data_IF_653701937370
#
_entry.id   IF_653701937370
#
_cell.length_a   1.000
_cell.length_b   1.000
_cell.length_c   1.000
_cell.angle_alpha   90.00
_cell.angle_beta   90.00
_cell.angle_gamma   90.00
#
_symmetry.space_group_name_H-M   'P 1'
#
loop_
_entity.id
_entity.type
_entity.pdbx_description
1 polymer ?
#
# COMPACT_ATOMS: atom_id res chain seq x y z
N UNK A 1 -23.99 -3.55 7.33
CA UNK A 1 -23.44 -4.66 6.29
C UNK A 1 -22.21 -5.06 7.36
N UNK A 2 -22.53 -6.52 7.56
CA UNK A 2 -20.79 -7.37 7.88
C UNK A 2 -19.90 -7.19 7.16
N UNK A 3 -18.68 -7.27 7.45
CA UNK A 3 -17.87 -7.66 6.11
C UNK A 3 -16.92 -8.92 6.23
N UNK A 4 -16.32 -9.81 5.33
CA UNK A 4 -15.90 -10.70 5.91
C UNK A 4 -14.16 -10.91 5.56
N UNK A 5 -13.54 -11.80 6.03
CA UNK A 5 -12.20 -12.35 5.58
C UNK A 5 -12.37 -13.57 4.99
N UNK A 6 -12.20 -14.12 3.72
CA UNK A 6 -11.96 -15.11 2.91
C UNK A 6 -10.67 -15.11 3.40
N UNK A 7 -10.23 -16.42 3.90
CA UNK A 7 -8.62 -16.58 4.34
C UNK A 7 -8.37 -17.78 3.74
N UNK A 8 -7.40 -18.22 2.90
CA UNK A 8 -6.81 -19.33 2.57
C UNK A 8 -5.77 -19.90 3.29
N UNK A 9 -5.81 -21.12 3.61
CA UNK A 9 -4.81 -21.78 4.45
C UNK A 9 -3.29 -22.03 3.79
N UNK A 10 -3.61 -22.72 2.65
CA UNK A 10 -2.29 -23.21 2.31
C UNK A 10 -1.80 -22.15 1.39
N UNK A 11 -0.62 -21.64 2.14
CA UNK A 11 0.53 -20.52 1.38
C UNK A 11 0.33 -18.97 2.32
N UNK A 12 -0.72 -19.26 2.81
CA UNK A 12 -1.58 -17.84 3.31
C UNK A 12 -1.54 -18.09 5.65
N UNK A 13 -1.93 -19.23 5.98
CA UNK A 13 -2.01 -19.60 7.38
C UNK A 13 -0.79 -20.06 8.01
N UNK A 14 -0.26 -21.48 7.15
CA UNK A 14 0.42 -22.26 7.05
C UNK A 14 1.26 -22.09 5.50
N UNK A 15 2.65 -22.85 5.79
CA UNK A 15 3.63 -22.52 4.53
C UNK A 15 2.69 -23.72 3.73
N UNK A 16 2.89 -23.69 2.39
CA UNK A 16 2.24 -24.74 1.87
C UNK A 16 3.64 -26.31 1.28
N UNK A 17 3.31 -27.21 1.79
CA UNK A 17 4.63 -28.35 2.01
C UNK A 17 5.07 -28.21 0.20
N UNK A 18 6.73 -28.14 -0.25
CA UNK A 18 7.08 -27.61 -1.37
C UNK A 18 7.15 -28.41 -2.55
N UNK A 19 6.57 -30.30 -1.90
CA UNK A 19 6.70 -31.50 -3.25
C UNK A 19 5.49 -31.71 -3.21
N UNK A 20 4.84 -31.95 -2.73
CA UNK A 20 3.27 -32.87 -3.01
C UNK A 20 2.30 -31.67 -2.81
N UNK A 21 2.74 -30.16 -2.01
CA UNK A 21 1.50 -29.46 -1.71
C UNK A 21 0.55 -30.03 -0.70
N UNK A 22 0.35 -30.90 -0.18
CA UNK A 22 -0.27 -31.84 0.93
C UNK A 22 -0.24 -31.24 2.18
N UNK A 23 -0.34 -30.95 3.07
CA UNK A 23 -0.19 -30.70 4.55
C UNK A 23 -1.09 -31.91 5.04
N UNK A 24 -0.36 -33.09 4.85
CA UNK A 24 -1.09 -34.62 5.47
C UNK A 24 -0.27 -34.89 6.33
N UNK A 25 0.95 -34.43 7.42
CA UNK A 25 1.42 -35.02 8.28
C UNK A 25 1.55 -33.44 9.26
N UNK A 26 1.90 -34.00 10.79
CA UNK A 26 2.15 -33.18 11.84
C UNK A 26 3.74 -32.32 11.09
N UNK A 27 4.50 -32.87 11.25
CA UNK A 27 5.67 -32.50 10.79
C UNK A 27 5.95 -31.67 9.17
N UNK A 28 4.67 -31.58 8.62
CA UNK A 28 5.17 -30.18 7.69
C UNK A 28 4.02 -29.72 8.33
N UNK A 29 3.45 -29.52 9.10
CA UNK A 29 2.62 -27.96 9.72
C UNK A 29 3.53 -26.82 10.44
N UNK A 30 4.10 -25.75 9.45
CA UNK A 30 4.51 -24.61 9.52
C UNK A 30 3.78 -23.56 9.32
N UNK A 31 3.27 -23.04 10.32
CA UNK A 31 2.85 -21.39 10.17
C UNK A 31 3.46 -20.37 9.46
N UNK A 32 2.86 -19.41 8.45
CA UNK A 32 3.14 -18.58 8.09
C UNK A 32 3.73 -17.41 8.88
N UNK A 33 4.89 -16.98 8.61
CA UNK A 33 5.68 -15.65 9.62
C UNK A 33 4.82 -14.88 10.17
N UNK A 34 4.53 -14.83 11.37
CA UNK A 34 3.63 -13.40 12.09
C UNK A 34 2.13 -13.35 11.53
N UNK A 35 1.71 -15.05 11.32
CA UNK A 35 0.36 -14.57 11.36
C UNK A 35 -0.20 -15.02 12.56
N UNK A 36 0.13 -15.48 13.28
CA UNK A 36 -0.62 -15.86 14.57
C UNK A 36 -1.10 -14.49 15.32
N UNK A 37 0.36 -13.51 15.50
CA UNK A 37 -0.17 -12.22 16.18
C UNK A 37 -1.05 -11.15 15.07
N UNK A 38 -0.85 -11.47 14.02
CA UNK A 38 -1.22 -10.12 13.00
C UNK A 38 -3.08 -11.14 13.30
N UNK A 39 -3.55 -11.88 13.24
CA UNK A 39 -4.62 -12.59 13.13
C UNK A 39 -6.18 -12.45 14.47
N UNK A 40 -4.58 -12.48 15.84
CA UNK A 40 -5.29 -11.86 16.89
C UNK A 40 -5.68 -10.86 16.95
N UNK A 41 -4.64 -9.64 16.42
CA UNK A 41 -4.86 -8.03 16.63
C UNK A 41 -6.73 -8.26 15.23
N UNK A 42 -6.33 -8.67 14.42
CA UNK A 42 -7.60 -8.28 13.65
C UNK A 42 -8.66 -9.02 14.08
N UNK A 43 -8.71 -10.10 14.59
CA UNK A 43 -9.65 -10.82 14.74
C UNK A 43 -10.37 -10.23 16.67
N UNK A 44 -9.32 -9.47 17.71
CA UNK A 44 -9.80 -8.38 18.58
C UNK A 44 -9.82 -7.34 18.62
N UNK A 45 -9.38 -6.39 16.83
CA UNK A 45 -9.67 -5.03 16.73
C UNK A 45 -10.70 -4.79 16.12
N UNK A 46 -10.75 -5.76 14.64
CA UNK A 46 -11.69 -5.60 13.96
C UNK A 46 -12.96 -6.14 13.78
N UNK A 47 -14.16 -5.84 13.10
CA UNK A 47 -15.29 -6.29 12.80
C UNK A 47 -15.67 -7.31 11.36
N UNK A 48 -14.99 -8.42 11.53
CA UNK A 48 -14.73 -8.86 10.40
C UNK A 48 -15.53 -10.50 10.95
N UNK A 49 -16.29 -11.16 9.78
CA UNK A 49 -16.19 -12.37 10.09
C UNK A 49 -15.26 -13.05 9.17
N UNK A 50 -14.68 -14.34 10.01
CA UNK A 50 -13.50 -14.96 9.52
C UNK A 50 -14.32 -16.50 8.80
N UNK A 51 -13.47 -16.56 7.23
CA UNK A 51 -14.39 -17.71 6.93
C UNK A 51 -13.07 -18.50 6.26
N UNK A 52 -12.89 -19.29 6.26
CA UNK A 52 -11.26 -20.31 5.89
C UNK A 52 -11.96 -20.77 4.31
N UNK A 53 -11.54 -20.88 3.18
CA UNK A 53 -11.97 -21.27 2.02
C UNK A 53 -10.30 -21.79 1.58
N UNK A 54 -10.57 -22.99 1.20
CA UNK A 54 -9.11 -23.83 1.02
C UNK A 54 -9.92 -25.09 -0.34
N UNK A 55 -8.90 -25.19 -0.86
CA UNK A 55 -8.89 -26.60 -1.89
C UNK A 55 -8.14 -27.51 -1.45
N UNK A 56 -8.27 -28.59 -1.13
CA UNK A 56 -7.47 -29.60 -0.80
C UNK A 56 -7.64 -31.03 -2.12
N UNK A 57 -6.76 -30.41 -2.65
CA UNK A 57 -6.54 -31.67 -3.96
C UNK A 57 -6.88 -33.42 -3.52
N UNK A 58 -7.90 -33.74 -4.05
CA UNK A 58 -7.98 -35.22 -3.58
C UNK A 58 -8.36 -35.72 -2.48
N UNK A 59 -8.66 -34.52 -1.39
CA UNK A 59 -9.06 -35.09 0.08
C UNK A 59 -9.67 -36.31 -0.04
N UNK A 60 -9.84 -36.90 0.47
CA UNK A 60 -10.52 -38.09 1.00
C UNK A 60 -10.25 -39.34 0.00
N UNK A 61 -9.25 -39.41 -1.35
CA UNK A 61 -8.96 -40.26 -2.12
C UNK A 61 -7.97 -41.22 -1.35
N UNK A 62 -7.47 -42.22 -1.98
CA UNK A 62 -6.25 -42.92 -2.01
C UNK A 62 -4.75 -42.35 -1.81
N UNK A 63 -4.87 -40.96 -2.32
CA UNK A 63 -3.38 -40.43 -2.62
C UNK A 63 -3.85 -39.37 -1.84
N UNK A 64 -4.50 -38.94 -1.06
CA UNK A 64 -4.76 -37.73 0.21
C UNK A 64 -6.25 -38.20 1.05
N UNK A 65 -5.62 -39.53 1.63
CA UNK A 65 -6.85 -40.25 2.54
C UNK A 65 -7.48 -38.73 3.79
N UNK A 66 -8.46 -38.95 4.22
CA UNK A 66 -8.82 -38.02 5.35
C UNK A 66 -8.03 -38.04 6.99
N UNK A 67 -7.83 -39.04 6.73
CA UNK A 67 -7.01 -39.79 8.42
C UNK A 67 -5.26 -38.87 8.23
N UNK A 68 -5.17 -38.65 7.26
CA UNK A 68 -3.69 -37.68 7.36
C UNK A 68 -3.79 -35.81 7.73
N UNK A 69 -5.04 -35.93 6.70
CA UNK A 69 -5.28 -34.62 6.42
C UNK A 69 -5.87 -33.90 8.24
N UNK A 70 -6.97 -34.78 8.62
CA UNK A 70 -7.53 -33.88 9.98
C UNK A 70 -6.80 -33.64 11.31
N UNK A 71 -5.50 -34.62 11.09
CA UNK A 71 -4.88 -34.44 12.63
C UNK A 71 -3.80 -32.87 12.40
N UNK A 72 -3.50 -32.74 10.86
CA UNK A 72 -3.00 -31.56 11.36
C UNK A 72 -4.09 -30.17 11.14
N UNK A 73 -4.64 -30.84 10.24
CA UNK A 73 -5.80 -29.77 10.21
C UNK A 73 -6.45 -29.06 11.50
N UNK A 74 -6.80 -30.17 12.19
CA UNK A 74 -7.02 -29.92 13.73
C UNK A 74 -6.21 -29.15 14.74
N UNK A 75 -4.92 -29.78 14.57
CA UNK A 75 -4.05 -29.30 15.39
C UNK A 75 -3.79 -27.71 15.07
N UNK A 76 -3.67 -27.48 13.99
CA UNK A 76 -3.58 -26.05 13.30
C UNK A 76 -5.09 -25.10 13.48
N UNK A 77 -6.01 -25.38 13.56
CA UNK A 77 -7.45 -25.18 14.66
C UNK A 77 -7.08 -24.57 15.53
N UNK A 78 -6.94 -25.96 16.52
CA UNK A 78 -6.11 -25.81 17.82
C UNK A 78 -5.34 -24.73 18.58
N UNK A 79 -4.60 -24.66 17.45
CA UNK A 79 -2.86 -23.77 18.25
C UNK A 79 -3.30 -22.34 17.67
N UNK A 80 -4.35 -21.98 16.39
CA UNK A 80 -5.34 -20.62 16.59
C UNK A 80 -6.17 -20.14 17.25
N UNK A 81 -7.11 -21.49 17.92
CA UNK A 81 -7.97 -20.38 18.77
C UNK A 81 -7.24 -20.62 20.30
N UNK A 82 -5.78 -21.07 20.56
CA UNK A 82 -5.07 -20.96 21.65
C UNK A 82 -5.26 -19.36 21.94
N UNK A 83 -4.57 -18.91 20.45
CA UNK A 83 -4.19 -17.57 20.34
C UNK A 83 -5.69 -16.28 20.12
N UNK A 84 -6.90 -17.00 20.15
CA UNK A 84 -7.94 -15.85 20.12
C UNK A 84 -8.60 -15.92 19.03
N UNK A 85 -7.92 -16.87 18.20
CA UNK A 85 -8.35 -16.59 16.75
C UNK A 85 -9.12 -17.78 16.26
N UNK A 86 -10.52 -17.26 16.03
CA UNK A 86 -11.90 -18.53 15.78
C UNK A 86 -12.08 -17.86 13.95
N UNK A 87 -12.76 -19.42 13.64
CA UNK A 87 -13.11 -18.88 11.87
C UNK A 87 -14.75 -19.45 12.03
N UNK A 88 -15.57 -18.34 11.92
CA UNK A 88 -16.76 -18.65 11.97
C UNK A 88 -17.58 -19.51 10.95
N UNK A 89 -16.76 -19.58 9.61
CA UNK A 89 -17.27 -20.48 8.89
C UNK A 89 -15.76 -21.28 8.07
N UNK A 90 -15.95 -22.54 7.90
CA UNK A 90 -14.85 -23.14 6.56
C UNK A 90 -15.27 -24.01 5.79
N UNK A 91 -14.69 -23.97 4.81
CA UNK A 91 -14.99 -24.25 3.76
C UNK A 91 -13.91 -24.83 2.94
N UNK A 92 -14.14 -26.36 2.40
CA UNK A 92 -13.17 -27.31 2.21
C UNK A 92 -13.66 -27.54 1.46
N UNK A 93 -13.21 -27.70 -0.32
CA UNK A 93 -13.13 -28.60 -1.45
C UNK A 93 -12.20 -29.19 -1.39
N UNK A 94 -12.56 -30.46 -1.84
CA UNK A 94 -11.60 -31.81 -2.33
C UNK A 94 -11.55 -32.21 -3.88
N UNK A 95 -11.71 -31.86 -4.44
CA UNK A 95 -12.37 -32.09 -5.78
C UNK A 95 -10.70 -31.42 -6.70
N UNK A 96 -10.17 -32.02 -7.69
CA UNK A 96 -8.98 -32.20 -8.44
C UNK A 96 -8.97 -30.60 -9.42
N UNK A 97 -8.54 -29.96 -10.19
CA UNK A 97 -8.70 -28.99 -11.06
C UNK A 97 -9.11 -29.31 -12.40
N UNK A 98 -9.34 -30.52 -12.78
CA UNK A 98 -9.56 -31.27 -13.64
C UNK A 98 -11.26 -31.16 -13.39
N UNK A 99 -11.64 -32.13 -12.17
CA UNK A 99 -13.37 -31.60 -12.32
C UNK A 99 -13.87 -30.45 -12.35
N UNK A 100 -13.53 -29.30 -12.03
CA UNK A 100 -14.20 -28.21 -12.73
C UNK A 100 -15.05 -27.60 -11.83
N UNK A 101 -15.28 -28.62 -10.98
CA UNK A 101 -16.31 -28.29 -9.71
C UNK A 101 -16.89 -26.95 -9.12
N UNK A 102 -17.98 -26.40 -9.48
CA UNK A 102 -18.63 -25.24 -8.89
C UNK A 102 -17.72 -24.56 -7.19
N UNK A 103 -18.15 -25.98 -6.71
CA UNK A 103 -16.98 -25.29 -5.14
C UNK A 103 -15.84 -24.94 -5.24
N UNK A 104 -15.18 -25.61 -5.74
CA UNK A 104 -13.25 -25.51 -5.98
C UNK A 104 -13.14 -23.67 -6.16
N UNK A 105 -12.42 -23.10 -5.81
CA UNK A 105 -11.69 -21.69 -5.86
C UNK A 105 -10.99 -21.86 -7.22
N UNK A 106 -11.23 -21.05 -8.17
CA UNK A 106 -12.13 -19.63 -8.03
C UNK A 106 -13.21 -19.58 -8.09
N UNK A 107 -14.19 -20.08 -8.30
CA UNK A 107 -15.65 -20.47 -8.37
C UNK A 107 -15.91 -20.29 -6.55
N UNK A 108 -17.72 -19.67 -6.86
CA UNK A 108 -18.13 -19.55 -5.74
C UNK A 108 -19.29 -20.32 -4.96
N UNK A 109 -19.29 -21.41 -5.52
CA UNK A 109 -20.49 -22.35 -5.63
C UNK A 109 -20.48 -22.81 -3.52
N UNK A 110 -19.26 -22.99 -2.78
CA UNK A 110 -19.39 -23.04 -1.33
C UNK A 110 -19.84 -21.51 -0.70
N UNK A 111 -19.82 -20.58 -1.65
CA UNK A 111 -20.06 -19.31 -0.94
C UNK A 111 -21.46 -18.75 -1.13
N UNK A 112 -21.83 -18.91 -1.66
CA UNK A 112 -23.05 -19.01 -2.13
C UNK A 112 -24.34 -17.88 -0.95
N UNK A 113 -24.01 -18.66 0.15
CA UNK A 113 -24.68 -17.92 1.56
C UNK A 113 -23.95 -16.17 1.32
N UNK A 114 -22.73 -15.85 0.44
CA UNK A 114 -22.58 -14.33 0.61
C UNK A 114 -23.14 -13.77 0.09
N UNK A 115 -23.63 -14.13 -1.53
CA UNK A 115 -24.03 -13.45 -2.95
C UNK A 115 -25.36 -12.86 -2.47
N UNK A 116 -25.59 -12.09 -3.08
CA UNK A 116 -26.90 -11.55 -3.00
C UNK A 116 -27.28 -11.33 -1.65
N UNK A 117 -26.65 -11.17 -0.84
CA UNK A 117 -27.08 -11.01 0.89
C UNK A 117 -26.65 -9.81 1.24
N UNK A 118 -28.18 -8.86 1.33
CA UNK A 118 -27.97 -7.66 1.79
C UNK A 118 -27.44 -7.63 2.86
N UNK A 119 -27.03 -8.58 4.03
CA UNK A 119 -26.60 -8.42 5.49
C UNK A 119 -24.95 -7.96 5.41
N UNK A 120 -24.84 -8.68 4.03
CA UNK A 120 -22.78 -8.57 3.76
C UNK A 120 -22.47 -7.24 2.97
N UNK A 121 -21.51 -7.12 3.19
CA UNK A 121 -20.59 -5.64 2.50
C UNK A 121 -19.42 -6.26 2.01
N UNK A 122 -19.60 -6.74 0.61
CA UNK A 122 -18.81 -7.75 -0.04
C UNK A 122 -17.56 -6.80 -0.31
N UNK A 123 -17.94 -5.11 -0.70
CA UNK A 123 -16.86 -4.33 -1.30
C UNK A 123 -16.23 -3.96 -0.74
N UNK A 124 -16.44 -3.68 1.15
CA UNK A 124 -15.76 -3.65 1.75
C UNK A 124 -15.25 -5.46 2.43
N UNK A 125 -15.12 -6.24 2.00
CA UNK A 125 -14.57 -7.55 2.35
C UNK A 125 -13.17 -8.22 1.20
N UNK A 126 -12.64 -8.62 2.12
CA UNK A 126 -11.27 -9.21 0.96
C UNK A 126 -11.16 -10.86 1.44
N UNK A 127 -10.39 -11.03 0.08
CA UNK A 127 -9.69 -12.29 0.06
C UNK A 127 -8.67 -12.69 0.10
N UNK A 128 -8.06 -13.30 0.91
CA UNK A 128 -6.11 -13.25 1.44
C UNK A 128 -6.16 -14.35 1.21
N UNK A 129 -4.81 -14.52 0.23
CA UNK A 129 -4.55 -15.98 -0.72
C UNK A 129 -2.88 -15.44 -1.24
N UNK A 130 -2.23 -16.37 -1.77
CA UNK A 130 -1.41 -16.09 -2.20
C UNK A 130 -0.69 -16.93 -3.77
N UNK A 131 -1.92 -17.28 -4.36
CA UNK A 131 -2.29 -17.80 -5.52
C UNK A 131 -3.31 -16.59 -6.61
N UNK A 132 -3.28 -16.79 -8.09
CA UNK A 132 -4.11 -15.76 -8.66
C UNK A 132 -5.61 -16.22 -8.96
N UNK A 133 -5.55 -17.72 -8.28
CA UNK A 133 -7.02 -17.84 -7.86
C UNK A 133 -7.75 -17.35 -6.86
N UNK A 134 -6.88 -16.94 -5.96
CA UNK A 134 -7.36 -16.49 -4.51
C UNK A 134 -8.24 -14.99 -5.22
N UNK A 135 -7.20 -14.46 -5.58
CA UNK A 135 -7.47 -12.81 -6.36
C UNK A 135 -8.78 -13.24 -7.46
N UNK A 136 -8.72 -13.87 -8.29
CA UNK A 136 -10.07 -14.37 -9.05
C UNK A 136 -11.15 -14.96 -8.09
N UNK A 137 -11.11 -15.45 -7.25
CA UNK A 137 -12.34 -15.50 -6.25
C UNK A 137 -12.68 -14.68 -5.62
N UNK A 138 -11.78 -13.39 -5.43
CA UNK A 138 -12.48 -12.09 -5.09
C UNK A 138 -13.08 -11.57 -6.13
N UNK A 139 -12.62 -11.27 -7.20
CA UNK A 139 -13.27 -10.78 -8.31
C UNK A 139 -14.91 -11.02 -8.45
N UNK A 140 -14.68 -12.42 -8.39
CA UNK A 140 -16.35 -13.71 -8.91
C UNK A 140 -17.24 -13.38 -7.57
N UNK A 141 -16.75 -13.07 -6.23
CA UNK A 141 -17.51 -12.59 -4.99
C UNK A 141 -17.65 -11.25 -4.76
N UNK A 142 -17.22 -9.88 -5.70
CA UNK A 142 -17.09 -8.46 -5.66
C UNK A 142 -16.43 -7.97 -4.76
N UNK A 143 -15.68 -8.88 -4.14
CA UNK A 143 -14.72 -8.36 -2.92
C UNK A 143 -13.45 -7.63 -3.35
N UNK A 144 -12.45 -7.13 -2.28
CA UNK A 144 -11.08 -7.16 -3.20
C UNK A 144 -10.20 -7.78 -2.77
N UNK A 145 -8.87 -8.06 -3.10
CA UNK A 145 -8.06 -9.19 -2.06
C UNK A 145 -6.68 -8.68 -2.03
N UNK A 146 -5.86 -9.43 -0.89
CA UNK A 146 -4.92 -9.34 -0.36
C UNK A 146 -3.52 -10.52 -0.63
N UNK A 147 -3.18 -9.86 -1.85
CA UNK A 147 -2.11 -11.39 -2.36
C UNK A 147 -1.29 -11.28 -1.47
N UNK A 148 -0.82 -12.41 -1.07
CA UNK A 148 0.64 -12.42 -0.11
C UNK A 148 1.80 -13.05 -1.22
N UNK A 149 2.30 -12.01 -2.37
CA UNK A 149 3.01 -12.63 -2.38
C UNK A 149 4.29 -10.75 -2.99
N UNK A 150 5.50 -10.92 -3.33
CA UNK A 150 5.83 -9.61 -3.64
C UNK A 150 5.54 -8.99 -5.75
N UNK A 151 5.16 -10.20 -6.14
CA UNK A 151 5.18 -10.36 -8.05
C UNK A 151 4.21 -10.07 -8.37
N UNK A 152 3.15 -8.88 -8.58
CA UNK A 152 2.58 -9.02 -9.33
C UNK A 152 1.96 -9.39 -10.67
N UNK A 153 3.45 -9.59 -11.25
CA UNK A 153 3.62 -10.48 -12.35
C UNK A 153 2.61 -11.95 -12.57
N UNK A 154 2.45 -12.30 -11.74
CA UNK A 154 1.08 -13.61 -11.56
C UNK A 154 -0.19 -13.36 -11.95
N UNK A 155 -0.02 -12.23 -11.64
CA UNK A 155 -1.62 -11.62 -11.82
C UNK A 155 -1.93 -11.26 -13.26
N UNK A 156 -0.67 -10.82 -14.54
CA UNK A 156 -1.37 -11.07 -15.50
C UNK A 156 -1.70 -12.02 -15.95
N UNK A 157 -2.79 -12.25 -17.34
CA UNK A 157 -3.18 -13.13 -17.91
C UNK A 157 -1.60 -14.18 -18.39
N UNK A 158 -1.97 -15.62 -18.57
CA UNK A 158 -0.99 -16.63 -19.12
C UNK A 158 -0.22 -16.02 -20.63
N UNK A 159 -1.48 -15.35 -21.25
CA UNK A 159 -1.07 -14.68 -22.34
C UNK A 159 0.27 -13.67 -22.40
N UNK A 160 0.03 -12.85 -21.58
CA UNK A 160 0.80 -11.72 -21.13
C UNK A 160 1.68 -12.11 -20.45
N UNK A 161 2.45 -13.70 -20.22
CA UNK A 161 3.94 -14.09 -19.38
C UNK A 161 3.77 -14.29 -17.67
N UNK A 162 1.80 -13.93 -17.53
CA UNK A 162 1.55 -14.21 -16.30
C UNK A 162 1.05 -15.71 -16.03
N UNK A 163 0.27 -15.72 -14.85
CA UNK A 163 -0.44 -16.69 -13.87
C UNK A 163 -1.95 -16.71 -13.89
N UNK A 164 -2.33 -15.60 -14.29
CA UNK A 164 -3.65 -15.48 -13.97
C UNK A 164 -4.59 -16.45 -15.15
N UNK A 165 -5.65 -16.91 -15.11
CA UNK A 165 -7.08 -17.42 -16.24
C UNK A 165 -7.55 -16.23 -16.69
N UNK A 166 -7.47 -14.93 -16.14
CA UNK A 166 -8.50 -13.82 -16.87
C UNK A 166 -7.93 -12.60 -16.35
N UNK A 167 -8.32 -11.93 -17.35
CA UNK A 167 -7.13 -10.50 -17.26
C UNK A 167 -7.92 -9.37 -15.96
N UNK A 168 -7.22 -7.99 -15.88
CA UNK A 168 -8.22 -7.40 -14.90
C UNK A 168 -7.60 -7.55 -13.30
N UNK A 169 -7.53 -8.89 -12.77
CA UNK A 169 -6.70 -9.24 -11.58
C UNK A 169 -6.00 -8.10 -10.91
N UNK A 170 -4.97 -7.13 -11.35
CA UNK A 170 -4.29 -6.56 -10.81
C UNK A 170 -4.85 -5.19 -10.79
N UNK A 171 -5.73 -4.85 -10.97
CA UNK A 171 -7.09 -4.45 -10.71
C UNK A 171 -8.03 -4.37 -8.86
N UNK A 172 -8.18 -5.62 -8.64
CA UNK A 172 -8.86 -6.30 -7.93
C UNK A 172 -8.19 -6.65 -6.45
N UNK A 173 -6.45 -6.36 -6.52
CA UNK A 173 -5.60 -6.24 -5.28
C UNK A 173 -5.86 -4.82 -4.84
N UNK A 174 -6.40 -5.13 -3.53
CA UNK A 174 -6.02 -3.82 -2.79
C UNK A 174 -4.66 -3.63 -1.99
N UNK A 175 -4.02 -4.79 -1.88
CA UNK A 175 -2.52 -4.81 -1.53
C UNK A 175 -1.86 -5.79 -1.83
N UNK A 176 -0.51 -6.22 -1.72
CA UNK A 176 0.67 -7.05 -2.92
C UNK A 176 1.75 -6.92 -1.73
N UNK A 177 2.04 -7.83 -0.96
CA UNK A 177 2.89 -8.10 0.25
C UNK A 177 3.21 -9.33 0.99
N UNK A 178 4.39 -9.80 1.14
CA UNK A 178 4.49 -11.07 2.09
C UNK A 178 4.29 -11.01 3.54
N UNK A 179 3.84 -9.90 4.01
CA UNK A 179 4.51 -10.06 5.09
C UNK A 179 3.05 -9.51 6.05
N UNK A 180 2.33 -10.08 7.21
CA UNK A 180 1.39 -10.17 7.84
C UNK A 180 0.86 -8.65 8.06
N UNK A 181 2.29 -8.11 8.97
CA UNK A 181 2.40 -6.99 9.69
C UNK A 181 1.73 -5.71 8.55
N UNK A 182 2.29 -5.75 7.34
CA UNK A 182 1.60 -5.13 6.55
C UNK A 182 -0.25 -5.62 5.63
N UNK A 183 -0.62 -6.30 5.61
CA UNK A 183 -2.02 -6.79 6.25
C UNK A 183 -3.18 -6.57 7.23
N UNK A 184 -2.47 -6.41 8.19
CA UNK A 184 -2.89 -5.78 9.94
C UNK A 184 -2.91 -4.37 9.17
N UNK A 185 -2.06 -3.96 9.33
CA UNK A 185 -1.73 -2.18 9.31
C UNK A 185 -2.62 -1.81 8.24
N UNK A 186 -3.00 -2.71 6.97
CA UNK A 186 -3.95 -2.39 5.93
C UNK A 186 -5.34 -2.35 6.06
N UNK A 187 -6.01 -3.83 6.73
CA UNK A 187 -6.79 -3.54 7.24
C UNK A 187 -7.44 -2.76 8.40
N UNK A 188 -6.24 -2.63 9.50
CA UNK A 188 -7.15 -2.02 10.28
C UNK A 188 -6.65 -0.49 9.95
N UNK A 189 -6.07 0.37 9.72
CA UNK A 189 -5.60 1.64 9.21
C UNK A 189 -6.15 2.53 8.25
N UNK A 190 -6.20 1.38 7.23
CA UNK A 190 -6.93 1.52 5.75
C UNK A 190 -5.58 2.05 4.71
N UNK A 191 -6.25 2.06 3.57
CA UNK A 191 -5.54 3.16 2.40
C UNK A 191 -5.01 4.29 3.03
N UNK A 192 -3.78 4.93 2.26
CA UNK A 192 -3.55 6.25 2.61
C UNK A 192 -2.87 6.51 1.14
N UNK A 193 -4.17 6.73 0.47
CA UNK A 193 -4.03 6.84 -1.25
C UNK A 193 -4.31 8.28 -1.80
N UNK A 194 -4.27 9.37 -2.83
CA UNK A 194 -5.18 10.18 -2.90
C UNK A 194 -4.72 10.18 -4.16
N UNK A 195 -5.76 10.86 -5.03
CA UNK A 195 -5.64 11.52 -6.34
C UNK A 195 -6.47 13.14 -6.40
N UNK A 196 -5.46 13.98 -7.34
CA UNK A 196 -5.97 15.32 -7.02
C UNK A 196 -5.77 15.77 -8.53
N UNK A 197 -7.06 16.81 -9.36
CA UNK A 197 -7.20 17.16 -10.72
C UNK A 197 -7.15 18.49 -10.04
N UNK A 198 -6.10 18.95 -10.77
CA UNK A 198 -6.58 20.95 -11.09
C UNK A 198 -6.37 21.32 -12.52
N UNK A 199 -7.49 22.12 -12.86
CA UNK A 199 -6.86 22.78 -14.30
C UNK A 199 -7.79 24.29 -14.21
N UNK A 200 -6.81 24.78 -14.43
CA UNK A 200 -6.77 26.37 -14.55
C UNK A 200 -6.86 26.46 -16.39
N UNK A 201 -6.40 28.02 -16.43
CA UNK A 201 -6.49 28.38 -17.81
C UNK A 201 -4.75 28.25 -18.54
N UNK A 202 -3.81 28.00 -16.82
CA UNK A 202 -2.55 28.41 -17.28
C UNK A 202 -1.84 26.78 -17.19
N UNK A 203 -2.88 25.67 -16.38
CA UNK A 203 -2.09 24.86 -16.32
C UNK A 203 -3.31 23.52 -16.28
N UNK A 204 -3.05 21.82 -16.51
CA UNK A 204 -3.94 20.78 -16.09
C UNK A 204 -2.73 19.92 -15.68
N UNK A 205 -3.48 19.77 -14.48
CA UNK A 205 -2.35 18.70 -13.41
C UNK A 205 -3.39 18.05 -12.80
N UNK A 206 -2.65 16.63 -13.09
CA UNK A 206 -3.20 15.02 -12.32
C UNK A 206 -1.83 14.59 -11.51
N UNK A 207 -1.72 14.37 -9.98
CA UNK A 207 -1.54 13.74 -9.01
C UNK A 207 -2.12 12.57 -8.60
N UNK A 208 -1.21 11.30 -8.49
CA UNK A 208 -1.52 10.46 -7.93
C UNK A 208 -1.01 10.19 -6.78
N UNK A 209 -0.81 9.42 -5.60
CA UNK A 209 0.12 9.48 -4.66
C UNK A 209 -0.54 8.17 -3.67
N UNK A 210 0.73 7.32 -3.28
CA UNK A 210 0.34 6.23 -2.09
C UNK A 210 1.37 6.62 -1.28
N UNK A 211 1.28 6.94 0.30
CA UNK A 211 2.34 7.13 0.94
C UNK A 211 2.78 5.66 1.51
N UNK A 212 2.41 4.83 1.56
CA UNK A 212 2.58 3.38 1.40
C UNK A 212 2.82 2.68 0.18
N UNK A 213 3.64 3.15 -0.37
CA UNK A 213 4.24 2.83 -1.55
C UNK A 213 5.62 2.33 -1.39
N UNK A 214 6.33 2.01 -2.76
CA UNK A 214 7.56 1.45 -2.92
C UNK A 214 8.52 2.14 -3.70
N UNK A 215 8.28 3.18 -3.86
CA UNK A 215 8.85 4.56 -4.11
C UNK A 215 8.67 4.23 -6.15
N UNK A 216 7.75 3.82 -7.04
CA UNK A 216 7.75 3.56 -8.32
C UNK A 216 7.06 4.85 -8.50
N UNK A 217 7.87 5.61 -9.59
CA UNK A 217 7.56 7.09 -9.92
C UNK A 217 7.11 6.94 -11.32
N UNK A 218 6.02 8.44 -11.97
CA UNK A 218 6.09 8.21 -13.09
C UNK A 218 5.30 10.27 -13.44
N UNK A 219 6.39 10.69 -13.42
CA UNK A 219 6.40 12.00 -13.28
C UNK A 219 6.54 12.47 -14.90
N UNK A 220 5.68 13.70 -15.08
CA UNK A 220 5.92 14.11 -16.55
C UNK A 220 5.49 15.50 -16.46
N UNK A 221 5.90 16.37 -15.94
CA UNK A 221 6.02 18.04 -16.05
C UNK A 221 6.27 18.69 -17.21
N UNK A 222 6.89 18.46 -18.07
CA UNK A 222 7.41 18.79 -19.43
C UNK A 222 9.14 19.33 -18.76
N UNK A 223 9.55 19.59 -17.65
CA UNK A 223 10.48 20.10 -16.90
C UNK A 223 11.61 18.99 -16.62
N UNK A 224 12.77 18.86 -17.44
CA UNK A 224 13.55 17.28 -16.83
C UNK A 224 14.24 17.30 -15.67
N UNK A 225 14.56 18.89 -15.18
CA UNK A 225 14.91 18.85 -14.07
C UNK A 225 14.17 18.57 -13.12
N UNK A 226 12.98 19.59 -13.27
CA UNK A 226 11.81 18.72 -12.44
C UNK A 226 11.20 17.66 -11.81
N UNK A 227 11.02 17.21 -13.13
CA UNK A 227 11.01 15.45 -12.90
C UNK A 227 11.81 14.89 -11.94
N UNK A 228 12.83 14.68 -12.45
CA UNK A 228 14.15 14.44 -11.10
C UNK A 228 13.82 14.75 -9.93
N UNK A 229 13.91 15.96 -9.70
CA UNK A 229 13.57 16.44 -8.38
C UNK A 229 12.42 15.94 -7.61
N UNK A 230 11.42 15.74 -8.39
CA UNK A 230 9.85 15.22 -7.92
C UNK A 230 10.36 13.99 -7.72
N UNK A 231 11.10 12.80 -8.74
CA UNK A 231 11.44 11.60 -8.24
C UNK A 231 12.11 11.47 -6.94
N UNK A 232 12.95 12.19 -6.99
CA UNK A 232 13.29 12.27 -5.50
C UNK A 232 12.64 11.90 -4.21
N UNK A 233 11.57 12.77 -4.39
CA UNK A 233 10.33 12.36 -3.26
C UNK A 233 10.11 11.10 -3.29
N UNK A 234 9.69 10.22 -4.25
CA UNK A 234 8.81 9.08 -4.28
C UNK A 234 10.14 8.23 -4.22
N UNK A 235 11.51 8.04 -4.45
CA UNK A 235 12.42 7.33 -4.54
C UNK A 235 12.91 7.01 -3.15
N UNK A 236 13.10 8.07 -2.86
CA UNK A 236 13.47 8.22 -1.25
C UNK A 236 12.87 8.29 -0.22
N UNK A 237 11.29 8.61 -0.36
CA UNK A 237 10.06 8.63 0.69
C UNK A 237 9.00 7.49 0.88
N UNK A 238 9.96 6.36 -0.68
CA UNK A 238 9.12 5.02 -0.73
C UNK A 238 7.70 5.30 -0.67
N UNK A 239 7.21 6.73 -1.52
CA UNK A 239 6.10 6.86 -1.72
C UNK A 239 5.89 6.02 -3.36
N UNK A 240 4.49 5.71 -4.40
CA UNK A 240 4.60 6.17 -5.58
C UNK A 240 3.59 6.95 -6.07
N UNK A 241 4.31 7.68 -7.07
CA UNK A 241 4.02 8.80 -7.48
C UNK A 241 3.52 9.34 -9.24
N UNK A 242 2.40 9.59 -9.23
CA UNK A 242 2.38 9.70 -10.72
C UNK A 242 1.62 11.29 -10.83
N UNK A 243 2.51 12.30 -11.26
CA UNK A 243 2.12 13.08 -12.15
C UNK A 243 2.33 13.38 -13.26
N UNK A 244 1.05 14.10 -13.81
CA UNK A 244 0.88 14.31 -15.32
C UNK A 244 0.36 15.91 -15.10
N UNK A 245 1.23 16.89 -16.20
CA UNK A 245 0.96 18.00 -16.40
C UNK A 245 1.20 18.64 -17.63
N UNK A 246 0.12 19.11 -17.90
CA UNK A 246 0.36 20.24 -19.49
C UNK A 246 -0.29 21.60 -18.67
N UNK A 247 1.01 22.27 -18.70
CA UNK A 247 1.59 24.02 -18.53
C UNK A 247 1.91 24.82 -19.47
N UNK A 248 1.52 26.11 -19.51
CA UNK A 248 1.67 27.13 -20.18
C UNK A 248 3.69 27.39 -20.89
N UNK A 249 4.55 26.84 -20.93
CA UNK A 249 6.10 26.34 -20.78
C UNK A 249 5.98 27.82 -21.57
N UNK A 250 5.17 27.47 -22.89
CA UNK A 250 5.96 29.17 -23.84
C UNK A 250 5.47 30.55 -23.38
N UNK A 251 4.95 30.95 -21.83
CA UNK A 251 5.34 32.06 -20.95
C UNK A 251 6.90 31.94 -20.29
N UNK A 252 6.56 31.08 -19.31
CA UNK A 252 7.28 30.36 -18.49
C UNK A 252 7.44 28.92 -17.58
N UNK A 253 8.40 28.34 -17.16
CA UNK A 253 7.94 27.73 -16.22
C UNK A 253 7.42 27.67 -14.13
N UNK A 254 7.02 29.18 -14.37
CA UNK A 254 6.17 29.33 -13.17
C UNK A 254 5.13 28.98 -12.80
N UNK A 255 4.06 28.95 -13.71
CA UNK A 255 2.64 28.65 -13.28
C UNK A 255 2.93 26.54 -13.04
N UNK A 256 3.65 26.07 -13.89
CA UNK A 256 3.80 24.90 -14.16
C UNK A 256 4.71 24.19 -12.71
N UNK A 257 5.44 24.85 -12.46
CA UNK A 257 6.09 24.63 -10.81
C UNK A 257 5.49 24.85 -9.41
N UNK A 258 4.70 25.87 -9.58
CA UNK A 258 4.07 26.41 -8.88
C UNK A 258 2.72 25.46 -8.67
N UNK A 259 2.17 25.72 -9.32
CA UNK A 259 0.53 24.64 -9.81
C UNK A 259 0.91 22.84 -9.21
N UNK A 260 2.02 22.63 -9.84
CA UNK A 260 2.30 21.30 -9.41
C UNK A 260 2.56 21.05 -7.81
N UNK A 261 3.48 21.95 -7.06
CA UNK A 261 3.64 22.06 -5.81
C UNK A 261 2.21 22.08 -5.48
N UNK A 262 0.95 22.64 -5.66
CA UNK A 262 0.13 23.11 -4.77
C UNK A 262 -0.82 21.59 -5.07
N UNK A 263 -0.71 20.95 -5.57
CA UNK A 263 -1.60 19.70 -6.37
C UNK A 263 -1.05 18.99 -5.66
N UNK A 264 0.35 18.49 -5.72
CA UNK A 264 0.84 17.78 -4.88
C UNK A 264 0.87 17.68 -3.08
N UNK A 265 1.22 18.91 -2.57
CA UNK A 265 0.59 19.26 -0.89
C UNK A 265 -0.86 18.54 -0.88
N UNK A 266 -1.70 19.32 -1.73
CA UNK A 266 -2.85 19.11 -1.49
C UNK A 266 -3.27 17.11 -1.62
N UNK A 267 -2.46 16.60 -2.45
CA UNK A 267 -2.50 14.70 -2.30
C UNK A 267 -1.80 14.64 -1.10
N UNK A 268 -1.32 15.09 -0.82
CA UNK A 268 -0.81 14.81 0.98
C UNK A 268 -1.20 15.14 1.46
N UNK A 269 -2.22 16.57 1.54
CA UNK A 269 -2.78 16.21 2.52
C UNK A 269 -4.04 15.22 2.93
N UNK A 270 -4.83 14.86 1.57
CA UNK A 270 -6.00 14.41 1.19
C UNK A 270 -5.34 12.80 1.62
N UNK A 271 -4.19 12.25 1.26
CA UNK A 271 -3.51 11.05 1.49
C UNK A 271 -3.65 10.71 3.19
N UNK A 272 -2.99 11.61 4.02
CA UNK A 272 -2.73 11.52 5.35
C UNK A 272 -4.05 11.50 6.29
N UNK A 273 -5.07 12.01 5.89
CA UNK A 273 -6.47 11.53 6.22
C UNK A 273 -6.66 11.98 7.39
N UNK A 274 -6.88 11.55 8.90
CA UNK A 274 -6.89 11.54 9.96
C UNK A 274 -5.90 11.44 11.22
N UNK A 275 -4.65 11.32 10.36
CA UNK A 275 -2.86 11.69 11.36
C UNK A 275 -3.07 11.38 12.36
N UNK A 276 -3.91 9.73 12.55
CA UNK A 276 -3.75 8.97 13.16
C UNK A 276 -2.90 7.85 13.89
N UNK A 277 -1.78 7.97 14.33
CA UNK A 277 -0.65 6.80 14.49
C UNK A 277 0.40 7.02 14.26
N UNK A 278 0.30 8.49 13.11
CA UNK A 278 1.82 8.29 12.31
C UNK A 278 2.71 9.22 13.64
N UNK A 279 4.29 9.05 13.16
CA UNK A 279 4.66 9.82 13.60
C UNK A 279 4.61 11.32 14.02
N UNK A 280 3.86 11.86 12.93
CA UNK A 280 3.81 13.23 12.62
C UNK A 280 4.79 14.70 12.11
N UNK A 281 6.21 13.83 13.05
CA UNK A 281 7.29 14.87 12.68
C UNK A 281 8.00 13.99 12.28
N UNK A 282 9.52 14.69 11.26
CA UNK A 282 10.23 14.07 10.47
C UNK A 282 11.93 14.72 10.71
N UNK A 283 12.35 14.55 10.00
CA UNK A 283 13.95 15.12 10.25
C UNK A 283 14.98 14.42 8.92
N UNK A 284 15.71 14.91 8.30
CA UNK A 284 16.84 14.40 7.50
C UNK A 284 18.25 15.65 7.52
N UNK A 285 19.32 15.03 7.31
CA UNK A 285 20.54 16.04 7.64
C UNK A 285 21.63 16.33 6.45
N UNK A 286 21.67 15.45 5.39
CA UNK A 286 23.16 14.79 5.15
C UNK A 286 22.63 14.47 3.20
N UNK A 287 23.49 14.97 3.02
CA UNK A 287 24.12 14.60 1.01
C UNK A 287 25.31 15.02 0.79
N UNK A 288 25.86 14.03 0.18
CA UNK A 288 27.68 14.40 -0.23
C UNK A 288 28.23 15.48 0.02
N UNK A 289 28.15 16.23 -0.74
CA UNK A 289 29.23 17.59 -0.41
C UNK A 289 28.11 18.75 -0.07
N UNK A 290 27.25 18.73 0.13
CA UNK A 290 26.23 19.92 0.76
C UNK A 290 25.58 19.19 2.13
N UNK A 291 25.27 20.19 3.00
CA UNK A 291 24.75 20.01 4.29
C UNK A 291 23.60 20.46 4.41
N UNK A 292 22.41 19.53 3.56
CA UNK A 292 20.63 19.64 3.64
C UNK A 292 20.20 19.29 4.81
N UNK A 293 19.51 20.34 5.54
CA UNK A 293 18.98 20.14 6.66
C UNK A 293 17.28 20.25 6.95
N UNK A 294 16.35 19.32 6.58
CA UNK A 294 14.71 19.25 6.69
C UNK A 294 14.00 19.05 7.75
N UNK A 295 13.36 19.80 8.15
CA UNK A 295 12.25 19.52 10.15
C UNK A 295 11.25 19.95 9.40
N UNK A 296 9.93 18.90 9.58
CA UNK A 296 8.72 18.53 8.89
C UNK A 296 7.75 18.50 10.37
N UNK A 297 6.67 19.33 10.53
CA UNK A 297 5.57 18.56 11.30
C UNK A 297 4.10 18.67 10.20
N UNK A 298 3.80 17.68 10.20
CA UNK A 298 2.18 17.38 9.70
C UNK A 298 1.05 17.88 10.80
N UNK A 299 1.47 18.90 11.21
CA UNK A 299 0.34 20.05 12.53
C UNK A 299 -0.86 20.46 11.73
N UNK A 300 -1.04 20.43 10.46
CA UNK A 300 -2.08 21.37 9.90
C UNK A 300 -1.91 23.07 9.75
N UNK A 301 -1.02 23.16 10.22
CA UNK A 301 -0.55 24.63 9.68
C UNK A 301 0.69 24.71 8.98
N UNK A 302 0.20 25.52 7.84
CA UNK A 302 1.62 26.28 7.47
C UNK A 302 2.21 27.14 7.40
N UNK A 303 3.35 26.80 7.66
CA UNK A 303 4.56 27.66 7.85
C UNK A 303 6.08 26.87 6.83
N UNK A 304 6.59 28.07 6.12
CA UNK A 304 7.98 27.55 5.65
C UNK A 304 9.15 28.34 6.70
N UNK A 305 10.20 28.36 6.89
CA UNK A 305 11.41 28.53 7.19
C UNK A 305 12.25 28.20 5.72
N UNK A 306 13.15 28.65 5.17
CA UNK A 306 13.65 28.58 4.19
C UNK A 306 15.60 29.56 4.53
N UNK A 307 16.07 28.54 4.89
CA UNK A 307 17.42 28.76 4.73
C UNK A 307 18.60 28.61 3.99
N UNK A 308 18.40 28.63 2.75
CA UNK A 308 19.09 28.71 1.44
C UNK A 308 19.50 29.26 0.15
N UNK A 309 20.74 29.62 -0.09
CA UNK A 309 21.18 30.71 -1.30
C UNK A 309 21.74 29.48 -2.51
N UNK A 310 20.80 30.14 -3.26
CA UNK A 310 21.27 30.13 -4.62
C UNK A 310 22.11 30.78 -5.48
N UNK A 311 23.19 30.90 -6.37
CA UNK A 311 23.69 31.54 -6.87
C UNK A 311 23.82 31.72 -8.69
N UNK A 312 23.30 30.10 -9.51
CA UNK A 312 22.97 30.31 -10.31
C UNK A 312 21.66 31.04 -10.71
N UNK A 313 21.05 31.13 -11.64
CA UNK A 313 19.88 31.89 -12.36
C UNK A 313 19.32 30.82 -12.63
N UNK A 314 19.51 29.35 -13.59
CA UNK A 314 18.88 28.05 -14.11
C UNK A 314 19.71 27.20 -13.06
N UNK A 315 19.54 25.58 -12.88
CA UNK A 315 19.70 24.01 -13.20
C UNK A 315 18.60 23.88 -14.30
N UNK A 316 19.35 23.43 -14.91
CA UNK A 316 18.42 22.83 -16.39
C UNK A 316 17.73 23.90 -16.89
N UNK A 317 16.32 23.89 -16.76
CA UNK A 317 15.54 24.94 -17.11
C UNK A 317 14.49 25.27 -16.17
N UNK A 318 14.60 24.60 -14.97
CA UNK A 318 14.67 25.64 -13.79
C UNK A 318 15.33 26.71 -13.09
N UNK A 319 14.91 27.52 -12.75
CA UNK A 319 14.83 28.74 -11.83
C UNK A 319 15.52 28.73 -10.85
N UNK A 320 16.24 28.92 -9.91
CA UNK A 320 16.71 28.84 -8.68
C UNK A 320 15.27 29.78 -7.82
N UNK A 321 15.17 30.64 -7.89
CA UNK A 321 14.02 31.46 -7.46
C UNK A 321 12.75 30.40 -6.83
N UNK A 322 12.20 29.68 -8.08
CA UNK A 322 11.30 28.58 -8.01
C UNK A 322 11.56 27.54 -7.17
N UNK A 323 12.29 26.99 -6.60
CA UNK A 323 12.77 26.39 -5.69
C UNK A 323 11.74 26.66 -3.87
N UNK A 324 12.24 28.41 -3.91
CA UNK A 324 11.40 28.59 -2.61
C UNK A 324 10.12 28.49 -3.15
N UNK A 325 9.82 29.26 -3.94
CA UNK A 325 7.87 28.95 -4.30
C UNK A 325 7.40 27.75 -4.22
N UNK A 326 8.15 27.15 -5.03
CA UNK A 326 7.89 25.58 -5.20
C UNK A 326 7.61 24.81 -3.18
N UNK A 327 9.03 25.04 -2.40
CA UNK A 327 8.44 24.44 -0.95
C UNK A 327 7.44 25.21 -0.21
N UNK A 328 6.98 26.60 -0.39
CA UNK A 328 6.43 27.42 0.03
C UNK A 328 4.76 27.11 -0.66
N UNK A 329 4.60 26.83 -1.97
CA UNK A 329 3.16 26.35 -2.39
C UNK A 329 3.03 24.72 -1.47
N UNK A 330 4.07 24.31 -1.68
CA UNK A 330 4.09 22.65 -1.45
C UNK A 330 3.18 22.25 0.41
N UNK A 331 4.76 23.53 0.98
CA UNK A 331 3.99 23.58 2.29
C UNK A 331 2.46 24.31 2.63
N UNK A 332 2.36 24.80 2.11
CA UNK A 332 1.24 25.75 2.47
C UNK A 332 -0.16 24.68 1.72
N UNK A 333 -0.09 24.24 1.04
CA UNK A 333 -1.21 23.33 0.33
C UNK A 333 -1.38 22.02 0.96
N UNK A 334 -0.19 21.19 1.25
CA UNK A 334 0.46 20.18 2.40
C UNK A 334 -0.51 20.43 4.09
N UNK A 335 -0.38 21.75 4.17
CA UNK A 335 -0.46 22.52 5.68
C UNK A 335 0.31 21.91 6.61
N UNK A 336 1.42 21.47 5.87
CA UNK A 336 2.36 21.50 7.05
C UNK A 336 3.68 22.33 7.46
N UNK A 337 4.14 22.67 8.45
CA UNK A 337 5.13 23.10 9.24
C UNK A 337 6.67 22.79 8.36
N UNK A 338 7.30 23.64 7.59
CA UNK A 338 8.47 22.97 7.15
C UNK A 338 9.74 24.11 7.20
N UNK A 339 10.86 23.59 7.80
CA UNK A 339 12.04 24.27 8.05
C UNK A 339 13.41 23.73 6.76
N UNK A 340 13.50 24.12 6.14
CA UNK A 340 14.84 23.94 5.27
C UNK A 340 15.71 24.84 5.43
N UNK A 341 17.42 24.48 5.74
CA UNK A 341 19.02 24.96 5.73
C UNK A 341 19.43 23.86 4.86
N UNK A 342 20.40 24.79 3.98
CA UNK A 342 21.46 23.81 3.15
C UNK A 342 22.31 24.93 2.91
N UNK A 343 23.83 24.30 2.98
CA UNK A 343 25.09 24.59 2.64
C UNK A 343 25.57 23.67 1.81
N UNK A 344 26.50 24.43 1.02
CA UNK A 344 27.02 23.84 -0.54
C UNK A 344 27.69 24.50 -1.58
N UNK A 345 28.25 23.79 -2.45
CA UNK A 345 29.15 24.75 -3.44
C UNK A 345 28.62 24.40 -4.87
N UNK A 346 28.29 23.37 -5.26
CA UNK A 346 27.39 22.73 -6.12
C UNK A 346 25.90 23.16 -6.22
N UNK A 347 25.41 24.15 -6.78
CA UNK A 347 23.76 24.30 -6.52
C UNK A 347 22.70 23.03 -6.76
N UNK A 348 23.22 22.17 -7.69
CA UNK A 348 22.52 20.81 -8.28
C UNK A 348 22.55 20.21 -6.78
N UNK A 349 24.18 19.73 -6.54
CA UNK A 349 23.66 18.90 -5.08
C UNK A 349 23.06 19.14 -3.58
N UNK A 350 23.04 20.91 -3.86
CA UNK A 350 22.72 21.24 -2.56
C UNK A 350 20.67 21.18 -3.26
N UNK A 351 20.30 21.86 -3.91
CA UNK A 351 19.00 21.18 -4.30
C UNK A 351 18.24 19.96 -4.24
N UNK A 352 18.80 18.94 -4.72
CA UNK A 352 18.85 17.69 -5.16
C UNK A 352 18.92 17.00 -3.54
N UNK A 353 20.19 17.66 -2.85
CA UNK A 353 20.02 17.25 -1.67
C UNK A 353 18.88 17.93 -0.34
N UNK A 354 18.01 18.92 -0.22
CA UNK A 354 17.07 19.41 -0.06
C UNK A 354 15.89 18.20 -0.56
N UNK A 355 15.33 17.76 -1.98
CA UNK A 355 14.67 17.12 -1.88
C UNK A 355 14.87 16.02 -1.57
N UNK A 356 16.07 15.26 -1.36
CA UNK A 356 15.85 13.84 -0.78
C UNK A 356 15.91 14.26 0.83
N UNK A 357 16.46 15.11 1.57
CA UNK A 357 16.05 15.20 2.45
C UNK A 357 14.38 15.51 3.18
N UNK A 358 14.06 16.28 2.43
CA UNK A 358 12.45 16.37 2.27
C UNK A 358 11.95 14.69 2.72
N UNK A 359 12.31 14.05 1.32
CA UNK A 359 11.25 12.89 1.14
C UNK A 359 12.29 12.21 2.27
N UNK A 360 13.01 12.25 3.07
CA UNK A 360 13.37 11.52 4.42
C UNK A 360 12.61 11.25 5.00
N UNK A 361 12.22 13.04 5.52
CA UNK A 361 11.25 13.58 6.27
C UNK A 361 10.05 13.17 6.01
N UNK A 362 9.73 13.24 5.18
CA UNK A 362 7.95 12.71 4.82
C UNK A 362 8.21 11.13 5.35
N UNK A 363 9.25 10.43 4.86
CA UNK A 363 9.42 8.69 5.20
C UNK A 363 8.98 8.77 6.46
N UNK A 364 9.60 9.33 7.27
CA UNK A 364 9.63 9.23 8.72
C UNK A 364 8.30 10.00 9.57
N UNK A 365 7.79 11.10 9.04
CA UNK A 365 6.73 11.58 10.09
C UNK A 365 5.56 11.09 9.22
N UNK A 366 5.29 10.34 8.00
CA UNK A 366 3.86 9.47 7.87
C UNK A 366 4.31 7.95 7.94
N UNK A 367 5.25 7.11 9.16
CA UNK A 367 5.59 6.33 9.73
C UNK A 367 4.42 5.96 10.39
N UNK A 368 3.27 4.87 10.46
CA UNK A 368 1.97 4.54 10.69
C UNK A 368 2.47 3.41 12.04
N UNK A 369 2.04 3.63 12.86
CA UNK A 369 2.13 2.45 14.35
C UNK A 369 0.19 2.39 14.82
N UNK A 370 0.29 0.57 14.07
CA UNK A 370 -0.98 0.68 14.31
C UNK A 370 -1.51 0.14 15.79
N UNK A 371 -0.51 -0.37 16.35
CA UNK A 371 -0.37 -0.60 18.27
C UNK A 371 -0.56 1.11 18.85
N UNK A 372 -0.14 1.69 18.67
CA UNK A 372 0.09 3.28 19.09
C UNK A 372 -1.26 4.07 18.12
N UNK A 373 -2.46 4.35 17.85
CA UNK A 373 -3.14 4.84 16.94
C UNK A 373 -3.98 5.82 17.26
N UNK A 374 -3.53 6.43 17.83
CA UNK A 374 -3.73 7.81 18.95
C UNK A 374 -3.11 9.25 17.76
N UNK A 375 -4.20 9.96 17.66
CA UNK A 375 -3.90 11.27 17.08
C UNK A 375 -2.57 11.76 18.01
N UNK A 376 -1.54 11.81 17.32
CA UNK A 376 -0.60 12.88 17.90
C UNK A 376 -0.15 14.19 17.81
N UNK A 377 -1.37 14.49 19.26
CA UNK A 377 -1.52 15.98 19.49
C UNK A 377 -2.12 16.13 20.32
N UNK A 378 -1.47 16.91 21.58
CA UNK A 378 -2.07 17.03 22.90
C UNK A 378 -3.70 18.09 22.81
N UNK A 379 -3.74 18.36 21.77
CA UNK A 379 -4.93 19.10 21.56
C UNK A 379 -6.32 18.76 21.58
N UNK A 380 -6.46 17.54 20.81
CA UNK A 380 -7.64 15.93 20.20
C UNK A 380 -7.88 16.65 18.75
N UNK A 381 -6.88 17.21 17.93
CA UNK A 381 -7.09 17.79 16.92
C UNK A 381 -6.13 17.98 15.70
N UNK A 382 -5.75 18.11 14.50
CA UNK A 382 -4.70 18.39 13.58
C UNK A 382 -5.29 18.85 12.13
#
# INVERSE_FOLDING_TARGET
MKKVLFIDRDGTLVIEPPVDYQLDSLEKLEFYPKVMRNLGFIRSKLDFEFAMVTNQDGLGTASFPEETFWPAHNLMMKTLEGEGITFDEIFIDPSMPEDNAPTRKPRTGMLTKYLNNPDYDLAGSFVIGDRPTDVELAKNLGCRAIFLQDDTTLLKPVSEGGAAACEGLESVCALVTKDWDKVAEFLFAGERTAEVRRTTKETDIFVSLNLDGNGVCDIHTGLGFFDHMLEQIGKHGGLDLTIRVKGDLEVDEHHTIEDTAIALGDCIYQALGNKRGIERYGYALTMDDCLCQVCLDFGGRPWLVWDAEFHREKIGEMPTEMFLHFFKSLSDAARMNLNVKAEGQNEHHKIEGIFKALARAIKMAVKRDIYHFELPSSKGVL
#
